data_IF_392949741328
#
_entry.id   IF_392949741328
#
_cell.length_a   1.000
_cell.length_b   1.000
_cell.length_c   1.000
_cell.angle_alpha   90.00
_cell.angle_beta   90.00
_cell.angle_gamma   90.00
#
_symmetry.space_group_name_H-M   'P 1'
#
loop_
_entity.id
_entity.type
_entity.pdbx_description
1 polymer ?
#
# COMPACT_ATOMS: atom_id res chain seq x y z
N UNK A 1 18.49 -12.45 24.15
CA UNK A 1 18.71 -11.35 23.13
C UNK A 1 17.63 -10.42 23.68
N UNK A 2 18.26 -9.20 24.04
CA UNK A 2 17.56 -8.36 24.12
C UNK A 2 17.62 -7.46 23.07
N UNK A 3 15.85 -7.45 22.25
CA UNK A 3 15.93 -6.33 21.73
C UNK A 3 15.77 -5.08 22.04
N UNK A 4 16.34 -4.40 21.64
CA UNK A 4 16.50 -2.90 21.97
C UNK A 4 15.52 -2.06 21.55
N UNK A 5 14.49 -1.03 21.84
CA UNK A 5 13.36 -0.50 21.65
C UNK A 5 13.24 -0.22 20.33
N UNK A 6 14.36 0.61 20.09
CA UNK A 6 14.85 1.21 18.24
C UNK A 6 14.51 0.16 16.91
N UNK A 7 14.64 -1.61 17.69
CA UNK A 7 14.43 -2.35 16.39
C UNK A 7 13.18 -2.59 16.49
N UNK A 8 12.05 -2.06 16.97
CA UNK A 8 10.45 -2.59 17.44
C UNK A 8 10.47 -1.86 16.30
N UNK A 9 10.67 -0.37 16.20
CA UNK A 9 10.05 0.69 15.71
C UNK A 9 10.62 0.97 14.20
N UNK A 10 11.84 -0.08 14.09
CA UNK A 10 11.89 0.17 12.45
C UNK A 10 11.22 -1.49 11.93
N UNK A 11 11.08 -2.20 13.08
CA UNK A 11 10.46 -3.58 12.31
C UNK A 11 8.98 -3.30 11.67
N UNK A 12 8.66 -2.63 12.54
CA UNK A 12 6.73 -1.95 12.38
C UNK A 12 7.18 -0.88 11.00
N UNK A 13 8.02 -0.24 10.95
CA UNK A 13 8.57 0.64 9.96
C UNK A 13 8.34 -0.01 8.83
N UNK A 14 8.78 -1.37 8.47
CA UNK A 14 9.31 -2.33 7.20
C UNK A 14 7.44 -3.15 7.26
N UNK A 15 7.01 -2.65 7.79
CA UNK A 15 5.29 -3.45 7.57
C UNK A 15 4.39 -2.52 7.17
N UNK A 16 4.15 -1.83 6.00
CA UNK A 16 3.04 -1.42 5.39
C UNK A 16 1.90 -1.58 5.54
N UNK A 17 1.87 -2.97 5.11
CA UNK A 17 0.04 -3.52 5.51
C UNK A 17 -0.24 -3.33 6.44
N UNK A 18 0.70 -4.07 7.51
CA UNK A 18 -0.18 -3.73 9.35
C UNK A 18 0.01 -2.33 9.61
N UNK A 19 0.70 -1.18 9.39
CA UNK A 19 0.38 0.23 9.76
C UNK A 19 -1.15 1.21 9.09
N UNK A 20 -1.05 0.98 7.59
CA UNK A 20 -1.91 0.57 6.91
C UNK A 20 -3.06 0.82 7.87
N UNK A 21 -3.51 -0.66 7.93
CA UNK A 21 -4.81 -0.90 8.69
C UNK A 21 -4.72 -0.33 10.24
N UNK A 22 -4.06 -0.07 10.81
CA UNK A 22 -3.82 1.25 11.47
C UNK A 22 -4.35 1.97 11.65
N UNK A 23 -4.17 2.84 10.26
CA UNK A 23 -4.57 4.33 10.43
C UNK A 23 -5.79 4.32 9.58
N UNK A 24 -6.48 3.41 8.03
CA UNK A 24 -7.67 3.44 7.60
C UNK A 24 -8.65 3.83 8.89
N UNK A 25 -8.82 3.33 10.17
CA UNK A 25 -10.13 3.67 10.95
C UNK A 25 -9.86 5.07 11.33
N UNK A 26 -8.79 5.85 11.52
CA UNK A 26 -8.63 7.21 11.66
C UNK A 26 -9.41 7.46 10.40
N UNK A 27 -9.60 7.18 8.89
CA UNK A 27 -10.38 8.13 8.47
C UNK A 27 -11.70 7.94 9.23
N UNK A 28 -12.32 8.97 9.91
CA UNK A 28 -13.83 8.37 9.85
C UNK A 28 -14.83 8.89 8.89
N UNK A 29 -15.24 7.72 8.52
CA UNK A 29 -16.62 8.01 7.60
C UNK A 29 -18.01 8.05 8.45
N UNK A 30 -18.52 9.14 8.13
CA UNK A 30 -19.98 9.47 8.75
C UNK A 30 -20.95 8.74 7.90
N UNK A 31 -21.95 7.92 9.19
CA UNK A 31 -22.89 7.18 8.43
C UNK A 31 -23.13 8.20 7.04
N UNK A 32 -23.60 7.48 5.83
CA UNK A 32 -24.08 8.14 4.54
C UNK A 32 -23.37 9.22 4.21
N UNK A 33 -22.11 9.47 4.28
CA UNK A 33 -21.14 10.87 3.71
C UNK A 33 -20.40 9.67 3.17
N UNK A 34 -19.40 9.55 1.92
CA UNK A 34 -18.37 9.40 0.93
C UNK A 34 -17.46 9.62 2.06
N UNK A 35 -16.34 9.06 2.62
CA UNK A 35 -14.92 9.48 3.00
C UNK A 35 -15.12 10.88 2.95
N UNK A 36 -15.11 11.64 3.51
CA UNK A 36 -14.71 13.01 3.90
C UNK A 36 -13.48 13.05 4.46
N UNK A 37 -12.43 13.51 3.72
CA UNK A 37 -10.60 13.74 3.75
C UNK A 37 -10.73 15.14 4.27
N UNK A 38 -11.95 16.05 4.17
CA UNK A 38 -12.16 17.19 4.89
C UNK A 38 -11.18 17.76 6.32
N UNK A 39 -11.75 16.72 6.96
CA UNK A 39 -11.37 16.55 8.13
C UNK A 39 -10.45 16.22 8.91
N UNK A 40 -9.15 15.66 8.22
CA UNK A 40 -8.20 14.31 8.61
C UNK A 40 -7.11 15.12 7.85
N UNK A 41 -6.14 14.88 8.88
CA UNK A 41 -4.76 15.54 8.46
C UNK A 41 -3.79 15.33 7.94
N UNK A 42 -3.10 16.52 7.04
CA UNK A 42 -2.79 15.66 5.69
C UNK A 42 -1.34 14.82 6.08
N UNK A 43 -0.91 14.92 7.56
CA UNK A 43 0.12 14.49 7.71
C UNK A 43 0.04 12.89 7.35
N UNK A 44 -1.78 12.44 7.87
CA UNK A 44 -2.10 10.62 8.16
C UNK A 44 -2.49 10.71 6.93
N UNK A 45 -3.47 11.03 5.92
CA UNK A 45 -3.14 11.02 4.65
C UNK A 45 -1.74 10.78 3.61
N UNK A 46 -0.87 11.56 3.61
CA UNK A 46 0.38 11.05 3.55
C UNK A 46 0.78 9.61 3.75
N UNK A 47 0.51 9.55 5.06
CA UNK A 47 1.55 8.33 5.70
C UNK A 47 0.32 7.15 5.29
N UNK A 48 -0.99 7.45 5.19
CA UNK A 48 -1.75 6.48 4.52
C UNK A 48 -1.22 5.89 3.06
N UNK A 49 -1.07 7.03 2.14
CA UNK A 49 -0.48 6.86 0.92
C UNK A 49 0.90 6.13 0.53
N UNK A 50 1.90 6.58 1.19
CA UNK A 50 2.87 5.99 1.39
C UNK A 50 2.71 4.71 1.78
N UNK A 51 2.20 4.33 2.72
CA UNK A 51 1.85 2.74 3.42
C UNK A 51 1.59 2.13 2.09
N UNK A 52 0.52 2.46 1.86
CA UNK A 52 -0.18 1.78 1.08
C UNK A 52 0.18 1.52 -0.79
N UNK A 53 1.34 2.58 -1.10
CA UNK A 53 2.48 2.51 -2.61
C UNK A 53 3.46 1.46 -1.96
N UNK A 54 4.10 1.45 -1.08
CA UNK A 54 4.75 0.66 -0.31
C UNK A 54 4.74 -0.68 -0.21
N UNK A 55 3.32 -0.88 0.10
CA UNK A 55 2.36 -2.49 0.14
C UNK A 55 2.25 -2.52 -1.25
N UNK A 56 1.93 -1.90 -2.34
CA UNK A 56 1.59 -2.25 -3.59
C UNK A 56 2.75 -2.76 -4.44
N UNK A 57 4.02 -1.81 -4.30
CA UNK A 57 5.66 -1.86 -4.59
C UNK A 57 6.19 -3.69 -3.86
N UNK A 58 5.65 -4.20 -2.66
CA UNK A 58 5.77 -5.41 -2.38
C UNK A 58 5.19 -6.37 -3.15
N UNK A 59 3.54 -6.05 -3.43
CA UNK A 59 3.25 -7.10 -3.73
C UNK A 59 3.25 -7.50 -5.30
N UNK A 60 4.00 -6.36 -5.90
CA UNK A 60 4.13 -6.47 -7.39
C UNK A 60 5.40 -7.36 -7.43
N UNK A 61 6.43 -7.08 -6.66
CA UNK A 61 7.66 -7.90 -6.35
C UNK A 61 7.66 -8.92 -6.09
N UNK A 62 6.69 -9.45 -5.20
CA UNK A 62 6.04 -10.69 -4.99
C UNK A 62 5.21 -11.82 -5.91
N UNK A 63 4.23 -10.97 -6.71
CA UNK A 63 3.94 -11.56 -8.17
C UNK A 63 5.01 -11.89 -8.91
N UNK A 64 5.39 -10.41 -9.23
CA UNK A 64 6.72 -11.44 -9.97
C UNK A 64 7.14 -12.54 -10.09
N UNK A 65 8.06 -12.26 -8.38
CA UNK A 65 8.89 -13.66 -8.15
C UNK A 65 8.61 -14.84 -8.32
N UNK A 66 6.81 -14.83 -7.67
CA UNK A 66 6.06 -16.33 -7.81
C UNK A 66 5.91 -16.39 -9.61
N UNK A 67 5.77 -15.54 -9.86
CA UNK A 67 5.44 -15.51 -11.33
C UNK A 67 6.90 -16.38 -12.15
N UNK A 68 8.18 -16.17 -11.62
CA UNK A 68 9.19 -16.52 -12.00
C UNK A 68 9.36 -17.58 -11.65
N UNK A 69 9.26 -18.44 -10.18
CA UNK A 69 9.64 -19.41 -9.84
C UNK A 69 7.94 -20.30 -10.16
N UNK A 70 6.94 -20.15 -11.06
CA UNK A 70 6.27 -20.91 -11.87
C UNK A 70 6.12 -21.52 -13.15
N UNK A 71 7.28 -20.22 -13.76
CA UNK A 71 8.04 -20.65 -15.11
C UNK A 71 9.14 -21.72 -14.93
N UNK A 72 9.64 -21.68 -14.17
CA UNK A 72 10.71 -22.73 -13.67
C UNK A 72 10.79 -23.57 -13.08
N UNK A 73 9.45 -23.70 -12.13
CA UNK A 73 8.18 -25.30 -11.90
C UNK A 73 7.37 -26.24 -12.52
N UNK A 74 7.49 -25.57 -14.04
CA UNK A 74 6.55 -25.77 -14.77
C UNK A 74 6.20 -27.47 -14.76
N UNK A 75 7.78 -27.75 -15.20
CA UNK A 75 8.10 -29.30 -15.93
C UNK A 75 7.73 -30.17 -14.36
N UNK A 76 8.00 -29.77 -13.18
CA UNK A 76 6.87 -30.33 -11.86
C UNK A 76 5.62 -30.41 -11.98
N UNK A 77 4.95 -29.62 -12.51
CA UNK A 77 3.39 -29.62 -12.78
C UNK A 77 2.72 -30.48 -13.29
N UNK A 78 3.49 -30.56 -14.51
CA UNK A 78 3.03 -31.52 -15.80
C UNK A 78 3.23 -33.03 -14.92
N UNK A 79 4.95 -33.27 -14.46
CA UNK A 79 4.38 -34.69 -13.73
C UNK A 79 3.80 -34.99 -12.26
N UNK A 80 3.06 -33.62 -11.94
CA UNK A 80 2.54 -33.98 -11.06
C UNK A 80 3.27 -34.13 -9.88
N UNK A 81 4.15 -33.58 -9.40
CA UNK A 81 4.92 -32.98 -7.99
C UNK A 81 4.17 -32.01 -7.20
N UNK A 82 3.11 -31.10 -8.36
CA UNK A 82 2.53 -30.09 -7.66
C UNK A 82 1.17 -30.46 -7.64
N UNK A 83 0.48 -30.77 -6.97
CA UNK A 83 -1.05 -30.73 -7.24
C UNK A 83 -1.90 -29.87 -7.34
N UNK A 84 -3.20 -29.79 -8.35
CA UNK A 84 -4.30 -29.09 -8.83
C UNK A 84 -4.48 -28.28 -7.65
N UNK A 85 -5.10 -28.36 -6.44
CA UNK A 85 -5.27 -27.42 -5.56
C UNK A 85 -4.28 -26.68 -4.89
N UNK A 86 -3.17 -27.10 -5.27
CA UNK A 86 -2.04 -26.24 -4.94
C UNK A 86 -1.84 -24.54 -6.32
N UNK A 87 -2.11 -25.25 -7.42
CA UNK A 87 -2.29 -24.37 -8.44
C UNK A 87 -3.38 -23.39 -8.42
N UNK A 88 -4.90 -24.03 -7.97
CA UNK A 88 -5.56 -23.25 -7.66
C UNK A 88 -5.58 -21.95 -6.57
N UNK A 89 -4.97 -22.75 -5.61
CA UNK A 89 -5.08 -21.97 -4.26
C UNK A 89 -4.20 -20.56 -4.68
N UNK A 90 -3.05 -21.15 -5.66
CA UNK A 90 -1.92 -19.99 -5.75
C UNK A 90 -2.86 -19.36 -7.09
N UNK A 91 -3.87 -19.43 -8.03
CA UNK A 91 -4.24 -18.47 -9.31
C UNK A 91 -5.33 -17.43 -8.18
N UNK A 92 -6.18 -18.13 -7.15
CA UNK A 92 -6.90 -17.25 -6.07
C UNK A 92 -5.78 -16.09 -5.66
N UNK A 93 -4.89 -16.39 -5.09
CA UNK A 93 -4.00 -15.89 -4.08
C UNK A 93 -3.64 -14.40 -5.34
N UNK A 94 -2.89 -14.51 -6.59
CA UNK A 94 -2.47 -13.82 -7.51
C UNK A 94 -4.30 -12.78 -7.52
N UNK A 95 -5.05 -13.42 -7.72
CA UNK A 95 -6.40 -12.74 -8.88
C UNK A 95 -6.64 -11.73 -7.03
N UNK A 96 -6.64 -12.42 -5.67
CA UNK A 96 -7.08 -10.90 -4.55
C UNK A 96 -5.95 -10.36 -4.41
N UNK A 97 -4.52 -10.55 -4.81
CA UNK A 97 -3.35 -9.40 -4.80
C UNK A 97 -3.41 -8.70 -5.81
N UNK A 98 -4.19 -8.92 -6.61
CA UNK A 98 -4.82 -7.77 -7.77
C UNK A 98 -5.26 -7.39 -7.45
N UNK A 99 -6.56 -7.77 -7.06
CA UNK A 99 -7.77 -6.71 -6.43
C UNK A 99 -7.24 -5.58 -5.92
N UNK A 100 -6.62 -6.01 -4.75
CA UNK A 100 -6.14 -5.27 -3.65
C UNK A 100 -5.26 -4.11 -4.20
N UNK A 101 -4.57 -4.39 -4.97
CA UNK A 101 -3.69 -3.59 -5.97
C UNK A 101 -4.52 -2.53 -6.65
N UNK A 102 -5.43 -2.73 -7.48
CA UNK A 102 -6.55 -2.05 -8.12
C UNK A 102 -7.25 -1.25 -7.32
N UNK A 103 -7.59 -1.59 -5.49
CA UNK A 103 -8.20 -1.03 -4.70
C UNK A 103 -7.52 0.06 -4.13
N UNK A 104 -6.12 0.05 -4.06
CA UNK A 104 -5.17 0.79 -3.00
C UNK A 104 -4.75 2.14 -4.12
N UNK A 105 -5.14 1.93 -5.78
CA UNK A 105 -4.54 2.64 -6.59
C UNK A 105 -5.56 4.34 -6.25
N UNK A 106 -6.60 3.96 -6.18
CA UNK A 106 -7.44 5.36 -5.72
C UNK A 106 -7.54 6.02 -4.87
N UNK A 107 -7.08 4.82 -3.74
CA UNK A 107 -6.40 5.43 -2.64
C UNK A 107 -5.96 6.41 -1.86
N UNK A 108 -4.92 5.83 -2.78
CA UNK A 108 -3.09 6.59 -2.97
C UNK A 108 -3.43 8.17 -3.66
N UNK A 109 -4.10 7.81 -4.89
CA UNK A 109 -4.69 9.29 -6.01
C UNK A 109 -5.23 10.15 -4.80
N UNK A 110 -6.27 9.58 -4.15
CA UNK A 110 -7.51 10.48 -3.38
C UNK A 110 -6.58 11.25 -1.97
N UNK A 111 -5.73 10.31 -1.91
CA UNK A 111 -5.06 11.15 -0.47
C UNK A 111 -3.63 12.27 -0.88
N UNK A 112 -3.30 11.56 -2.12
CA UNK A 112 -2.25 12.83 -2.40
C UNK A 112 -2.28 13.85 -3.20
N UNK A 113 -3.89 13.75 -3.76
CA UNK A 113 -5.11 14.98 -4.19
C UNK A 113 -5.37 15.60 -3.22
N UNK A 114 -5.81 15.27 -2.62
CA UNK A 114 -6.57 15.77 -1.57
C UNK A 114 -5.17 17.06 -0.77
N UNK A 115 -3.96 16.43 -0.38
CA UNK A 115 -2.94 16.87 0.02
C UNK A 115 -2.72 18.08 -0.63
N UNK A 116 -2.09 17.47 -1.93
CA UNK A 116 -2.13 18.73 -3.15
C UNK A 116 -3.18 20.29 -2.94
N UNK A 117 -4.38 19.85 -3.08
CA UNK A 117 -5.18 20.74 -2.89
C UNK A 117 -5.17 21.82 -1.84
N UNK A 118 -5.07 20.76 -0.47
CA UNK A 118 -5.16 21.67 0.81
C UNK A 118 -3.70 21.99 1.48
N UNK A 119 -2.98 21.74 0.38
CA UNK A 119 -1.02 22.52 0.61
C UNK A 119 -1.78 24.10 0.78
N UNK A 120 -1.36 24.47 1.45
CA UNK A 120 -1.40 25.91 2.30
C UNK A 120 -0.29 26.79 1.34
N UNK A 121 -0.82 28.09 0.93
CA UNK A 121 -0.52 28.81 0.13
C UNK A 121 0.93 30.13 1.27
N UNK A 122 2.23 28.83 1.35
CA UNK A 122 3.14 29.58 1.79
C UNK A 122 3.56 30.76 1.41
N UNK A 123 3.31 31.99 1.83
CA UNK A 123 3.35 33.40 1.46
C UNK A 123 4.97 33.40 1.07
N UNK A 124 6.14 32.49 1.90
CA UNK A 124 7.27 32.29 1.30
C UNK A 124 7.83 31.84 0.02
N UNK A 125 7.01 31.26 -0.73
CA UNK A 125 7.16 30.76 -2.10
C UNK A 125 6.95 31.93 -3.09
N UNK A 126 6.49 33.41 -2.84
CA UNK A 126 6.77 34.23 -3.48
C UNK A 126 7.70 35.21 -3.82
N UNK A 127 8.87 34.55 -3.64
CA UNK A 127 9.70 35.31 -3.71
C UNK A 127 9.73 36.85 -4.74
N UNK A 128 9.95 38.06 -4.02
CA UNK A 128 9.99 38.89 -5.64
C UNK A 128 10.29 38.81 -6.14
N UNK A 129 10.30 38.63 -7.41
CA UNK A 129 11.28 38.77 -8.61
C UNK A 129 11.77 40.14 -8.84
N UNK A 130 12.84 39.95 -8.12
CA UNK A 130 13.69 41.73 -8.47
C UNK A 130 14.80 40.95 -10.10
N UNK A 131 14.19 42.68 -10.98
CA UNK A 131 14.86 42.59 -11.81
C UNK A 131 16.09 43.26 -11.75
#
# INVERSE_FOLDING_TARGET
>A
MRLEPKHVGDALAHRPARRLLQLLPLLVATPGQVVGYAHVEPVLLEQIADDADALMATLQMGVSAVGQLMAHAAPEVEDGTFSSDMVEALGWFLSEVSELSFTMMPLIASCRQHNADYAPFEPESMQPVFF
#
